data_IF_870220067165
#
_entry.id   IF_870220067165
#
_cell.length_a   1.000
_cell.length_b   1.000
_cell.length_c   1.000
_cell.angle_alpha   90.00
_cell.angle_beta   90.00
_cell.angle_gamma   90.00
#
_symmetry.space_group_name_H-M   'P 1'
#
loop_
_entity.id
_entity.type
_entity.pdbx_description
1 polymer ?
#
# COMPACT_ATOMS: atom_id res chain seq x y z
N UNK A 1 -2.80 -2.32 0.90
CA UNK A 1 -3.75 -2.05 0.44
C UNK A 1 -4.10 -2.35 -0.88
N UNK A 2 -5.09 -3.63 -1.28
CA UNK A 2 -5.74 -3.98 -2.45
C UNK A 2 -7.30 -3.21 -3.10
N UNK A 3 -7.38 -3.99 -4.04
CA UNK A 3 -8.90 -3.27 -4.98
C UNK A 3 -9.79 -4.35 -4.39
N UNK A 4 -10.74 -3.42 -4.40
CA UNK A 4 -12.28 -3.91 -4.19
C UNK A 4 -13.54 -3.54 -5.62
N UNK A 5 -13.48 -4.85 -6.11
CA UNK A 5 -14.32 -3.93 -7.37
C UNK A 5 -13.24 -3.25 -8.55
N UNK A 6 -14.14 -2.83 -9.56
CA UNK A 6 -13.05 -2.24 -10.91
C UNK A 6 -12.84 -0.70 -10.01
N UNK A 7 -11.41 -0.70 -9.63
CA UNK A 7 -11.33 0.94 -9.06
C UNK A 7 -11.24 1.57 -7.85
N UNK A 8 -11.78 1.06 -6.60
CA UNK A 8 -11.73 1.04 -5.10
C UNK A 8 -10.39 0.81 -4.83
N UNK A 9 -9.82 1.23 -3.55
CA UNK A 9 -8.34 0.47 -2.93
C UNK A 9 -9.22 0.89 -1.14
N UNK A 10 -8.54 -0.50 -0.52
CA UNK A 10 -8.82 -0.61 0.86
C UNK A 10 -7.96 -1.19 1.60
N UNK A 11 -7.94 -0.53 2.78
CA UNK A 11 -7.02 -0.85 3.98
C UNK A 11 -7.11 -2.40 4.07
N UNK A 12 -6.29 -2.97 4.36
CA UNK A 12 -5.84 -4.65 5.02
C UNK A 12 -6.86 -4.75 6.10
N UNK A 13 -6.52 -4.28 6.79
CA UNK A 13 -7.06 -3.89 8.31
C UNK A 13 -9.17 -3.38 8.10
N UNK A 14 -9.34 -3.44 7.13
CA UNK A 14 -10.56 -2.78 7.02
C UNK A 14 -10.91 -1.49 7.49
N UNK A 15 -10.05 -0.39 7.67
CA UNK A 15 -10.22 0.69 7.98
C UNK A 15 -10.19 1.64 7.00
N UNK A 16 -11.18 2.63 6.93
CA UNK A 16 -11.61 3.52 5.80
C UNK A 16 -9.92 4.30 5.44
N UNK A 17 -10.40 4.24 4.06
CA UNK A 17 -9.42 4.74 3.47
C UNK A 17 -9.98 6.43 2.99
N UNK A 18 -9.27 7.02 4.41
CA UNK A 18 -10.05 8.64 4.30
C UNK A 18 -8.11 9.01 4.00
N UNK A 19 -7.27 8.72 3.04
CA UNK A 19 -6.07 9.44 2.84
C UNK A 19 -5.50 8.53 2.13
N UNK A 20 -4.60 9.44 1.21
CA UNK A 20 -4.19 8.78 -0.30
C UNK A 20 -2.69 9.70 -0.14
N UNK A 21 -1.56 8.82 -0.65
CA UNK A 21 -0.30 9.50 -1.30
C UNK A 21 0.33 8.73 -2.30
N UNK A 22 -0.63 8.81 -3.46
CA UNK A 22 0.12 8.33 -4.68
C UNK A 22 0.92 9.43 -5.48
N UNK A 23 1.80 8.80 -6.20
CA UNK A 23 3.05 9.41 -7.05
C UNK A 23 2.34 9.52 -7.89
N UNK A 24 2.67 11.04 -8.62
CA UNK A 24 2.18 11.46 -10.43
C UNK A 24 1.98 10.46 -11.05
N UNK A 25 0.94 10.43 -11.39
CA UNK A 25 0.48 9.12 -12.22
C UNK A 25 -0.10 7.56 -11.94
N UNK A 26 -0.03 7.79 -10.69
CA UNK A 26 -0.47 6.40 -9.63
C UNK A 26 -1.67 6.63 -9.17
N UNK A 27 -2.42 5.01 -9.33
CA UNK A 27 -1.62 4.20 -9.43
C UNK A 27 -2.93 3.97 -10.99
N UNK A 28 -1.65 3.10 -12.04
CA UNK A 28 -1.95 2.88 -13.34
C UNK A 28 -2.26 1.75 -13.75
N UNK A 29 -1.81 0.50 -13.29
CA UNK A 29 -2.13 -0.98 -13.07
C UNK A 29 -1.17 -1.31 -13.95
N UNK A 30 0.02 -0.41 -14.34
CA UNK A 30 1.30 -1.24 -15.40
C UNK A 30 1.81 -2.24 -14.74
N UNK A 31 2.72 -2.53 -15.39
CA UNK A 31 4.02 -3.56 -15.49
C UNK A 31 3.87 -4.58 -15.04
N UNK A 32 2.49 -5.07 -14.35
CA UNK A 32 2.61 -6.80 -14.10
C UNK A 32 1.24 -7.43 -14.11
N UNK A 33 1.36 -8.88 -14.29
CA UNK A 33 0.04 -9.40 -13.80
C UNK A 33 -1.07 -9.13 -12.52
N UNK A 34 -1.77 -8.65 -12.26
CA UNK A 34 -2.37 -8.58 -11.29
C UNK A 34 -1.72 -7.37 -10.19
N UNK A 35 -2.22 -6.37 -10.57
CA UNK A 35 -1.46 -5.18 -10.17
C UNK A 35 -2.19 -4.46 -9.16
N UNK A 36 -2.72 -5.16 -7.57
CA UNK A 36 -3.48 -5.07 -6.90
C UNK A 36 -3.14 -4.93 -5.45
N UNK A 37 -1.55 -4.60 -5.06
CA UNK A 37 -1.15 -4.19 -4.02
C UNK A 37 -0.65 -2.47 -4.52
N UNK A 38 -0.19 -2.13 -2.83
CA UNK A 38 0.48 -1.24 -3.05
C UNK A 38 1.84 -1.24 -2.15
N UNK A 39 2.78 -0.27 -2.54
CA UNK A 39 4.28 -0.01 -2.13
C UNK A 39 4.25 1.46 -1.87
N UNK A 40 5.14 2.25 -0.94
CA UNK A 40 5.63 3.06 -1.01
C UNK A 40 7.10 3.17 -1.78
N UNK A 41 6.89 4.19 -3.13
CA UNK A 41 7.80 4.05 -3.86
C UNK A 41 9.40 4.37 -3.31
N UNK A 42 10.05 3.75 -4.06
CA UNK A 42 11.36 3.35 -4.10
C UNK A 42 12.46 5.15 -4.59
N UNK A 43 11.77 5.63 -4.94
CA UNK A 43 12.62 7.02 -5.39
C UNK A 43 12.10 8.40 -4.96
N UNK A 44 12.91 8.74 -4.30
CA UNK A 44 12.88 10.05 -3.04
C UNK A 44 12.19 9.12 -1.71
N UNK A 45 12.88 10.36 -1.02
CA UNK A 45 11.88 9.88 0.31
C UNK A 45 10.82 10.61 1.01
N UNK A 46 10.12 11.08 0.12
CA UNK A 46 8.66 11.87 0.13
C UNK A 46 7.56 10.77 0.65
N UNK A 47 7.85 9.11 0.56
CA UNK A 47 6.77 8.50 0.91
C UNK A 47 5.40 8.56 0.61
N UNK A 48 5.64 8.44 -0.95
CA UNK A 48 4.69 8.63 -2.41
C UNK A 48 4.27 7.31 -2.26
N UNK A 49 3.28 7.00 -3.16
CA UNK A 49 2.99 5.26 -3.64
C UNK A 49 2.53 4.99 -5.35
N UNK A 50 3.30 3.59 -5.07
CA UNK A 50 2.77 3.31 -6.55
C UNK A 50 1.82 2.04 -6.54
N UNK A 51 1.13 1.93 -7.33
CA UNK A 51 0.58 0.23 -6.66
C UNK A 51 1.48 -0.65 -7.42
N UNK A 52 1.40 -2.38 -7.46
CA UNK A 52 2.13 -3.22 -7.75
C UNK A 52 1.81 -4.96 -7.74
N UNK A 53 1.97 -5.48 -8.12
CA UNK A 53 1.50 -6.74 -7.93
C UNK A 53 2.05 -7.31 -6.70
N UNK A 54 1.15 -8.42 -6.07
CA UNK A 54 1.16 -8.31 -4.62
C UNK A 54 2.44 -9.14 -4.36
N UNK A 55 2.82 -10.02 -5.42
CA UNK A 55 3.60 -11.56 -5.96
C UNK A 55 4.74 -11.18 -6.07
N UNK A 56 4.67 -10.11 -7.44
CA UNK A 56 5.39 -9.86 -8.45
C UNK A 56 5.39 -8.54 -8.70
N UNK A 57 6.81 -8.42 -7.85
CA UNK A 57 6.76 -6.57 -8.24
C UNK A 57 7.97 -6.29 -9.06
N UNK A 58 8.30 -5.35 -9.65
CA UNK A 58 8.89 -5.16 -11.04
C UNK A 58 10.74 -4.98 -10.29
N UNK A 59 10.52 -5.24 -8.83
CA UNK A 59 12.07 -5.17 -8.12
C UNK A 59 12.03 -5.81 -7.07
N UNK A 60 13.29 -6.14 -7.17
CA UNK A 60 13.61 -7.54 -5.69
C UNK A 60 14.55 -6.62 -5.34
N UNK A 61 14.45 -6.13 -3.54
CA UNK A 61 13.46 -6.87 -2.57
C UNK A 61 12.44 -5.76 -1.93
N UNK A 62 11.08 -6.22 -1.73
CA UNK A 62 10.26 -5.32 -0.57
C UNK A 62 9.93 -5.37 0.30
N UNK A 63 10.40 -4.27 1.55
CA UNK A 63 9.92 -4.97 2.97
C UNK A 63 8.44 -4.44 3.09
N UNK A 64 8.18 -4.63 4.48
CA UNK A 64 6.81 -4.75 4.68
C UNK A 64 6.99 -3.57 5.67
N UNK A 65 5.87 -2.68 5.87
CA UNK A 65 5.45 -2.29 7.18
C UNK A 65 4.23 -3.06 7.75
N UNK A 66 4.43 -2.82 9.07
CA UNK A 66 3.45 -3.25 9.96
C UNK A 66 2.83 -2.62 11.10
N UNK A 67 1.37 -2.60 11.16
CA UNK A 67 0.97 -1.68 12.28
C UNK A 67 0.18 -2.85 13.15
N UNK A 68 -0.15 -2.42 14.55
CA UNK A 68 -0.07 -3.01 15.92
C UNK A 68 -0.89 -1.95 16.32
N UNK A 69 -2.49 -2.09 16.92
CA UNK A 69 -2.75 -1.34 17.79
C UNK A 69 -2.39 -1.33 19.18
N UNK A 70 -2.44 -0.10 19.77
CA UNK A 70 -1.51 0.31 21.05
C UNK A 70 -2.44 -0.36 22.24
N UNK A 71 -1.72 -1.28 22.48
CA UNK A 71 -2.02 -1.63 23.92
C UNK A 71 -1.99 -0.64 25.06
N UNK A 72 -3.19 -0.23 25.77
CA UNK A 72 -2.68 0.68 26.68
C UNK A 72 -2.97 -0.46 28.15
N UNK A 73 -1.46 -0.26 28.99
CA UNK A 73 -1.11 -1.38 30.06
C UNK A 73 -2.10 0.18 31.06
N UNK A 74 -2.55 -0.27 31.58
CA UNK A 74 -3.36 0.26 32.88
C UNK A 74 -2.38 -0.57 33.91
N UNK A 75 -1.28 0.40 34.48
CA UNK A 75 -0.54 -0.01 35.39
C UNK A 75 -1.30 0.75 36.23
N UNK A 76 -1.68 -0.22 37.70
CA UNK A 76 -2.17 0.61 38.93
C UNK A 76 -0.87 0.88 39.80
#
# INVERSE_FOLDING_TARGET
>A
MVPFGLNIWRWYDGSPLNYTNWRDGEPNKCCGLDVSCVLVNYHKSDGKWDDAGCNEIWRNNQHFVCKQSATYKYEF
#
